data_IF_115482029766
#
_entry.id   IF_115482029766
#
_cell.length_a   1.000
_cell.length_b   1.000
_cell.length_c   1.000
_cell.angle_alpha   90.00
_cell.angle_beta   90.00
_cell.angle_gamma   90.00
#
_symmetry.space_group_name_H-M   'P 1'
#
loop_
_entity.id
_entity.type
_entity.pdbx_description
1 polymer ?
#
# COMPACT_ATOMS: atom_id res chain seq x y z
N UNK A 1 8.41 -15.97 -5.16
CA UNK A 1 8.85 -15.23 -6.64
C UNK A 1 9.21 -13.75 -6.39
N UNK A 2 10.07 -13.12 -6.39
CA UNK A 2 10.31 -11.50 -6.46
C UNK A 2 9.75 -10.81 -7.12
N UNK A 3 8.76 -10.10 -6.73
CA UNK A 3 7.74 -9.53 -8.11
C UNK A 3 8.74 -8.11 -8.01
N UNK A 4 9.20 -7.80 -8.93
CA UNK A 4 10.05 -6.69 -9.60
C UNK A 4 9.38 -5.50 -8.93
N UNK A 5 9.63 -4.32 -8.00
CA UNK A 5 9.41 -3.23 -6.93
C UNK A 5 9.04 -1.92 -8.81
N UNK A 6 8.76 -1.52 -9.35
CA UNK A 6 7.54 -0.73 -10.08
C UNK A 6 7.30 -1.62 -10.97
N UNK A 7 6.20 -1.99 -10.85
CA UNK A 7 5.32 -2.89 -11.82
C UNK A 7 3.91 -2.83 -12.01
N UNK A 8 3.28 -2.54 -12.79
CA UNK A 8 1.80 -2.96 -12.54
C UNK A 8 1.90 -3.89 -12.08
N UNK A 9 0.80 -4.41 -10.62
CA UNK A 9 0.30 -5.33 -10.16
C UNK A 9 -1.25 -5.91 -10.22
N UNK A 10 -1.90 -6.39 -9.79
CA UNK A 10 -3.57 -6.49 -9.82
C UNK A 10 -3.71 -6.38 -8.63
N UNK A 11 -5.01 -5.71 -8.31
CA UNK A 11 -5.34 -6.01 -6.89
C UNK A 11 -5.24 -6.98 -5.33
N UNK A 12 -5.04 -8.02 -6.14
CA UNK A 12 -4.86 -9.18 -5.47
C UNK A 12 -3.50 -8.99 -5.05
N UNK A 13 -2.89 -8.50 -5.62
CA UNK A 13 -0.96 -8.49 -6.02
C UNK A 13 -0.18 -8.20 -5.11
N UNK A 14 -0.84 -6.92 -4.87
CA UNK A 14 0.34 -5.63 -3.71
C UNK A 14 0.45 -6.19 -2.53
N UNK A 15 0.02 -7.26 -1.90
CA UNK A 15 0.45 -7.67 -0.72
C UNK A 15 1.56 -8.97 -1.51
N UNK A 16 1.27 -9.83 -2.13
CA UNK A 16 2.52 -10.56 -2.45
C UNK A 16 3.58 -9.60 -3.25
N UNK A 17 3.49 -8.90 -3.98
CA UNK A 17 4.77 -7.80 -4.45
C UNK A 17 5.29 -7.85 -3.19
N UNK A 18 4.83 -6.85 -2.06
CA UNK A 18 5.95 -6.37 -0.75
C UNK A 18 5.93 -7.68 0.35
N UNK A 19 5.46 -8.81 0.18
CA UNK A 19 6.28 -10.12 0.97
C UNK A 19 7.18 -10.29 1.37
N UNK A 20 8.62 -9.94 -0.08
CA UNK A 20 9.86 -9.79 0.63
C UNK A 20 10.46 -8.34 1.10
N UNK A 21 9.42 -7.30 1.02
CA UNK A 21 9.99 -5.41 0.68
C UNK A 21 9.72 -5.13 2.33
N UNK A 22 10.65 -3.95 2.06
CA UNK A 22 10.70 -3.75 3.64
C UNK A 22 10.59 -1.99 3.29
N UNK A 23 9.56 -1.42 3.86
CA UNK A 23 9.87 0.24 3.75
C UNK A 23 8.16 0.59 3.24
N UNK A 24 8.13 2.26 2.70
CA UNK A 24 7.67 3.18 2.76
C UNK A 24 7.44 2.92 1.28
N UNK A 25 6.03 2.93 0.71
CA UNK A 25 5.81 3.14 -0.91
C UNK A 25 4.68 3.80 -1.06
N UNK A 26 4.41 4.37 -2.13
CA UNK A 26 3.82 4.76 -2.79
C UNK A 26 3.19 3.94 -3.63
N UNK A 27 1.75 3.91 -3.59
CA UNK A 27 0.60 2.89 -4.47
C UNK A 27 -0.06 3.67 -4.98
N UNK A 28 -0.34 3.73 -6.59
CA UNK A 28 -1.52 4.26 -7.29
C UNK A 28 -2.39 3.13 -8.11
N UNK A 29 -3.69 3.71 -7.71
CA UNK A 29 -4.53 2.49 -8.28
C UNK A 29 -5.59 3.43 -8.93
N UNK A 30 -6.10 3.43 -10.30
CA UNK A 30 -7.14 3.96 -11.31
C UNK A 30 -6.76 5.69 -10.53
N UNK A 31 -5.88 6.53 -10.33
CA UNK A 31 -6.00 7.61 -9.98
C UNK A 31 -5.42 8.32 -8.66
N UNK A 32 -5.88 7.32 -7.99
CA UNK A 32 -6.06 7.46 -6.18
C UNK A 32 -4.41 6.83 -5.84
N UNK A 33 -3.70 7.77 -5.16
CA UNK A 33 -2.64 7.52 -4.51
C UNK A 33 -3.00 7.05 -3.15
N UNK A 34 -1.78 6.02 -2.77
CA UNK A 34 -1.83 5.54 -1.21
C UNK A 34 -0.90 5.60 -0.85
N UNK A 35 -0.70 5.52 0.59
CA UNK A 35 0.73 4.94 1.40
C UNK A 35 0.54 3.33 1.81
N UNK A 36 1.58 2.79 1.84
CA UNK A 36 1.74 1.37 2.42
C UNK A 36 2.75 1.39 3.23
N UNK A 37 2.77 0.56 3.52
CA UNK A 37 4.15 0.17 4.51
C UNK A 37 4.14 -1.19 4.57
N UNK A 38 5.36 -1.69 4.16
CA UNK A 38 5.63 -3.30 4.36
C UNK A 38 6.60 -3.31 5.15
N UNK A 39 6.97 -4.25 6.14
CA UNK A 39 8.01 -4.48 7.53
C UNK A 39 8.29 -6.37 7.43
N UNK A 40 8.92 -6.43 7.83
CA UNK A 40 9.59 -7.85 7.86
C UNK A 40 8.57 -8.50 8.65
N UNK A 41 8.14 -9.78 8.06
CA UNK A 41 7.20 -10.65 8.70
C UNK A 41 5.53 -10.24 7.80
N UNK A 42 5.38 -9.35 7.75
CA UNK A 42 4.11 -8.39 7.15
C UNK A 42 4.18 -7.47 5.87
N UNK A 43 3.68 -8.40 4.98
CA UNK A 43 3.62 -7.69 3.30
C UNK A 43 3.03 -6.59 3.59
N UNK A 44 2.13 -6.45 4.41
CA UNK A 44 1.45 -4.94 4.33
C UNK A 44 0.90 -4.47 6.20
N UNK A 45 2.33 -3.66 6.70
CA UNK A 45 2.19 -3.04 7.79
C UNK A 45 1.51 -2.41 8.17
N UNK A 46 1.26 -1.44 7.47
CA UNK A 46 0.34 -0.29 7.66
C UNK A 46 -0.61 -0.10 5.89
N UNK A 47 -1.52 0.92 5.42
CA UNK A 47 -2.23 0.45 4.54
C UNK A 47 -2.57 -0.41 3.53
N UNK A 48 -3.21 0.03 2.65
CA UNK A 48 -2.99 1.12 1.97
C UNK A 48 -3.97 2.22 2.10
N UNK A 49 -3.59 2.97 2.67
CA UNK A 49 -4.15 4.44 3.44
C UNK A 49 -4.32 5.65 2.03
N UNK A 50 -5.66 6.38 1.63
CA UNK A 50 -5.57 7.08 0.26
C UNK A 50 -5.43 8.29 0.84
N UNK A 51 -4.41 8.99 -0.06
CA UNK A 51 -3.78 10.16 0.50
C UNK A 51 -4.82 11.16 -0.46
N UNK A 52 -5.01 12.07 0.50
CA UNK A 52 -5.80 13.47 -0.17
C UNK A 52 -7.25 12.81 0.03
N UNK A 53 -8.26 13.82 -0.80
CA UNK A 53 -9.65 13.51 -0.92
C UNK A 53 -9.50 12.03 -1.63
N UNK A 54 -10.66 11.14 -1.08
CA UNK A 54 -11.00 9.64 -2.17
C UNK A 54 -11.49 10.10 -3.25
N UNK A 55 -10.91 9.64 -4.33
CA UNK A 55 -11.12 9.55 -5.63
C UNK A 55 -12.39 8.18 -5.52
N UNK A 56 -13.94 8.64 -5.49
CA UNK A 56 -14.99 7.91 -5.62
C UNK A 56 -15.43 7.41 -7.05
N UNK A 57 -14.80 6.80 -8.03
CA UNK A 57 -15.00 6.76 -9.23
C UNK A 57 -16.18 5.23 -8.93
N UNK A 58 -16.97 5.36 -9.08
CA UNK A 58 -17.91 3.65 -9.20
C UNK A 58 -16.82 3.03 -10.33
N UNK A 59 -16.85 2.33 -10.07
CA UNK A 59 -16.07 0.89 -10.83
C UNK A 59 -17.08 1.12 -11.90
N UNK A 60 -16.90 1.02 -13.40
CA UNK A 60 -17.97 0.54 -14.26
C UNK A 60 -17.89 -1.09 -14.35
N UNK A 61 -18.68 -1.68 -14.61
CA UNK A 61 -18.56 -3.25 -14.30
C UNK A 61 -18.09 -4.27 -15.40
N UNK A 62 -17.65 -3.21 -16.41
CA UNK A 62 -16.80 -3.88 -17.45
C UNK A 62 -15.49 -3.63 -17.08
N UNK A 63 -15.01 -2.73 -16.20
CA UNK A 63 -13.50 -2.50 -15.72
C UNK A 63 -12.89 -3.85 -15.17
N UNK A 64 -11.84 -4.50 -15.97
CA UNK A 64 -11.09 -5.18 -14.85
C UNK A 64 -10.40 -4.69 -13.94
N UNK A 65 -9.55 -5.65 -12.83
CA UNK A 65 -8.73 -5.47 -11.75
C UNK A 65 -7.31 -4.25 -12.39
N UNK A 66 -7.84 -2.47 -12.41
CA UNK A 66 -6.49 -1.93 -12.77
C UNK A 66 -5.25 -2.37 -11.90
N UNK A 67 -4.01 -2.17 -13.00
CA UNK A 67 -2.74 -2.38 -12.32
C UNK A 67 -2.93 -1.56 -10.97
N UNK A 68 -2.21 -1.80 -10.11
CA UNK A 68 -1.41 -0.98 -8.87
C UNK A 68 0.05 -0.92 -9.39
N UNK A 69 0.31 0.81 -9.67
CA UNK A 69 1.78 1.02 -9.34
C UNK A 69 2.82 1.20 -8.45
N UNK A 70 3.49 0.64 -8.10
CA UNK A 70 4.35 0.59 -6.52
C UNK A 70 5.60 1.20 -6.73
N UNK A 71 5.72 2.48 -5.94
CA UNK A 71 6.64 2.70 -5.69
C UNK A 71 7.29 3.07 -4.92
N UNK A 72 8.70 2.42 -4.20
CA UNK A 72 9.19 2.52 -3.14
C UNK A 72 10.06 3.88 -2.75
N UNK A 73 9.28 4.49 -2.03
CA UNK A 73 9.91 6.16 -1.45
C UNK A 73 11.02 5.95 -0.39
N UNK A 74 10.84 5.20 0.47
CA UNK A 74 11.57 5.19 1.62
C UNK A 74 12.18 3.57 2.25
N UNK A 75 13.25 3.86 2.40
CA UNK A 75 13.77 2.37 3.19
C UNK A 75 13.08 2.11 4.83
N UNK A 76 12.47 3.46 5.35
CA UNK A 76 12.43 3.59 6.35
C UNK A 76 10.52 2.71 7.04
N UNK A 77 10.66 2.16 8.22
CA UNK A 77 9.36 1.58 8.05
C UNK A 77 8.92 2.31 9.54
N UNK A 78 9.28 3.21 9.75
CA UNK A 78 8.83 3.84 10.94
C UNK A 78 7.21 4.40 11.13
N UNK A 79 6.58 4.89 9.81
CA UNK A 79 5.58 5.90 9.84
C UNK A 79 4.62 4.73 9.87
N UNK A 80 4.84 3.02 10.02
CA UNK A 80 3.68 2.37 10.80
C UNK A 80 3.54 2.57 12.49
N UNK A 81 4.87 2.53 13.11
CA UNK A 81 4.27 3.05 14.34
C UNK A 81 4.00 3.95 15.02
N UNK A 82 3.62 5.15 14.04
CA UNK A 82 3.62 6.31 14.62
C UNK A 82 2.03 6.29 14.71
N UNK A 83 1.21 5.53 13.82
CA UNK A 83 -0.28 5.33 14.25
C UNK A 83 -0.22 4.14 14.87
N UNK A 84 0.35 3.16 15.69
CA UNK A 84 0.15 2.32 16.83
C UNK A 84 0.00 2.88 17.98
N UNK A 85 0.94 3.98 18.01
CA UNK A 85 1.03 4.59 19.34
C UNK A 85 -0.52 5.57 19.30
N UNK A 86 -1.47 5.77 19.13
CA UNK A 86 -2.35 5.64 19.14
C UNK A 86 -2.84 6.07 21.04
N UNK A 87 -2.94 6.80 21.95
CA UNK A 87 -3.28 6.30 23.33
C UNK A 87 -3.83 5.13 23.68
N UNK A 88 -2.74 4.43 24.30
CA UNK A 88 -3.21 3.11 24.55
C UNK A 88 -4.81 3.59 25.87
N UNK A 89 -5.51 3.80 25.40
CA UNK A 89 -6.77 4.77 26.56
C UNK A 89 -6.35 3.14 27.53
N UNK A 90 -6.36 4.17 28.96
CA UNK A 90 -6.39 3.56 30.14
C UNK A 90 -7.41 2.92 29.72
N UNK A 91 -8.59 1.22 30.06
CA UNK A 91 -9.04 0.67 30.53
C UNK A 91 -9.08 0.58 32.23
#
# INVERSE_FOLDING_TARGET
>A
MKLDINVPVSGLDLASLLDSEQGLFLCQNRGQNYITVAKAGHSIAFGPTPIGRVIQEQPSANQGPEPWVVTKISNSTEFAEFRTSGPVGSR
#
